data_IF_150598055677
#
_entry.id   IF_150598055677
#
_cell.length_a   1.000
_cell.length_b   1.000
_cell.length_c   1.000
_cell.angle_alpha   90.00
_cell.angle_beta   90.00
_cell.angle_gamma   90.00
#
_symmetry.space_group_name_H-M   'P 1'
#
loop_
_entity.id
_entity.type
_entity.pdbx_description
1 polymer ?
#
# COMPACT_ATOMS: atom_id res chain seq x y z
N UNK A 1 33.01 -3.13 2.74
CA UNK A 1 32.71 -4.54 3.69
C UNK A 1 31.96 -5.65 2.64
N UNK A 2 31.10 -4.91 1.20
CA UNK A 2 30.67 -5.79 0.35
C UNK A 2 31.73 -6.88 -0.27
N UNK A 3 32.54 -5.79 -0.64
CA UNK A 3 33.71 -6.95 -1.32
C UNK A 3 34.27 -8.23 -0.64
N UNK A 4 34.31 -7.79 0.80
CA UNK A 4 34.56 -9.17 1.24
C UNK A 4 33.82 -10.14 1.07
N UNK A 5 32.57 -10.04 1.30
CA UNK A 5 31.52 -10.85 1.25
C UNK A 5 30.29 -11.04 2.76
N UNK A 6 29.41 -11.73 2.56
CA UNK A 6 28.74 -12.09 3.36
C UNK A 6 29.30 -12.37 4.75
N UNK A 7 29.72 -13.25 5.39
CA UNK A 7 30.81 -13.19 6.93
C UNK A 7 31.01 -11.98 7.42
N UNK A 8 31.37 -10.91 6.37
CA UNK A 8 31.77 -10.14 7.33
C UNK A 8 30.79 -8.69 6.90
N UNK A 9 29.46 -8.99 6.86
CA UNK A 9 28.38 -7.96 7.02
C UNK A 9 28.58 -7.74 8.56
N UNK A 10 29.21 -6.62 8.63
CA UNK A 10 28.76 -5.87 10.26
C UNK A 10 27.72 -4.94 9.95
N UNK A 11 27.45 -3.90 9.36
CA UNK A 11 27.05 -3.34 8.62
C UNK A 11 25.02 -3.37 8.81
N UNK A 12 24.20 -3.23 9.50
CA UNK A 12 22.55 -3.32 9.99
C UNK A 12 22.06 -3.48 8.77
N UNK A 13 22.23 -2.46 8.12
CA UNK A 13 21.60 -2.14 6.72
C UNK A 13 22.16 -3.77 5.49
N UNK A 14 23.54 -4.05 5.83
CA UNK A 14 23.28 -5.09 4.94
C UNK A 14 23.14 -6.21 5.21
N UNK A 15 23.20 -6.71 6.92
CA UNK A 15 22.26 -7.62 7.48
C UNK A 15 20.82 -7.87 7.12
N UNK A 16 20.45 -6.97 7.36
CA UNK A 16 19.11 -6.46 7.02
C UNK A 16 18.41 -7.22 5.42
N UNK A 17 19.29 -6.64 4.64
CA UNK A 17 19.17 -7.55 3.10
C UNK A 17 19.90 -8.70 3.04
N UNK A 18 20.71 -9.06 3.90
CA UNK A 18 20.98 -10.32 3.97
C UNK A 18 19.58 -11.17 3.97
N UNK A 19 18.72 -11.28 5.25
CA UNK A 19 17.72 -11.67 6.16
C UNK A 19 17.03 -11.39 5.10
N UNK A 20 16.43 -9.95 4.36
CA UNK A 20 15.48 -10.52 3.32
C UNK A 20 15.58 -11.59 2.65
N UNK A 21 16.79 -11.33 2.11
CA UNK A 21 16.86 -12.01 0.54
C UNK A 21 17.10 -13.54 0.85
N UNK A 22 16.66 -13.91 2.01
CA UNK A 22 16.15 -15.50 2.41
C UNK A 22 14.81 -16.14 2.12
N UNK A 23 13.77 -14.58 1.34
CA UNK A 23 13.00 -15.06 1.20
C UNK A 23 12.46 -14.84 -0.04
N UNK A 24 11.99 -15.82 -1.21
CA UNK A 24 12.02 -15.53 -2.37
C UNK A 24 11.56 -14.69 -2.72
N UNK A 25 10.12 -14.27 -2.27
CA UNK A 25 9.23 -12.81 -2.71
C UNK A 25 10.33 -11.59 -2.70
N UNK A 26 11.08 -11.66 -1.53
CA UNK A 26 11.65 -10.38 -1.07
C UNK A 26 13.57 -10.53 -2.23
N UNK A 27 13.29 -11.52 -2.80
CA UNK A 27 14.86 -11.71 -2.77
C UNK A 27 14.36 -11.41 -4.31
N UNK A 28 13.37 -12.03 -5.35
CA UNK A 28 12.92 -10.85 -6.44
C UNK A 28 12.57 -9.56 -6.41
N UNK A 29 12.01 -9.01 -5.72
CA UNK A 29 12.42 -7.46 -5.69
C UNK A 29 13.51 -6.33 -4.97
N UNK A 30 14.66 -6.86 -4.38
CA UNK A 30 15.67 -6.43 -4.05
C UNK A 30 17.20 -6.27 -4.73
N UNK A 31 17.80 -5.49 -5.24
CA UNK A 31 19.15 -5.26 -5.50
C UNK A 31 20.26 -6.43 -4.78
N UNK A 32 20.90 -7.32 -5.35
CA UNK A 32 21.77 -7.50 -5.19
C UNK A 32 22.77 -6.80 -3.90
N UNK A 33 23.88 -7.10 -3.45
CA UNK A 33 25.07 -6.53 -2.62
C UNK A 33 25.79 -5.56 -3.62
N UNK A 34 25.41 -3.84 -3.63
CA UNK A 34 26.26 -3.56 -4.24
C UNK A 34 26.81 -2.23 -3.84
N UNK A 35 27.94 -2.12 -3.75
CA UNK A 35 29.03 -0.68 -3.85
C UNK A 35 28.10 -0.05 -3.92
N UNK A 36 27.50 1.54 -3.16
CA UNK A 36 26.91 3.05 -3.88
C UNK A 36 27.74 3.34 -4.78
N UNK A 37 29.24 3.07 -4.39
CA UNK A 37 29.94 3.97 -5.70
C UNK A 37 30.43 3.23 -6.55
N UNK A 38 30.26 1.81 -7.16
CA UNK A 38 30.21 0.75 -7.93
C UNK A 38 30.93 1.89 -9.21
N UNK A 39 31.89 1.91 -9.77
CA UNK A 39 32.09 2.20 -11.35
C UNK A 39 31.09 1.41 -12.65
N UNK A 40 30.84 0.02 -12.63
CA UNK A 40 29.62 -0.25 -12.98
C UNK A 40 28.64 -0.05 -13.03
N UNK A 41 27.99 0.26 -11.92
CA UNK A 41 26.83 0.70 -11.53
C UNK A 41 26.32 1.93 -11.47
N UNK A 42 27.02 2.86 -12.34
CA UNK A 42 26.81 4.08 -12.61
C UNK A 42 26.25 4.56 -14.39
N UNK A 43 25.60 5.99 -14.71
CA UNK A 43 25.51 7.21 -13.08
C UNK A 43 24.87 6.49 -11.81
N UNK A 44 25.21 7.37 -10.79
CA UNK A 44 24.83 7.75 -9.35
C UNK A 44 23.31 8.92 -9.78
N UNK A 45 21.91 8.57 -9.74
CA UNK A 45 21.09 9.54 -9.67
C UNK A 45 20.94 10.14 -8.01
N UNK A 46 20.54 11.19 -8.34
CA UNK A 46 19.83 11.84 -7.27
C UNK A 46 18.35 12.12 -7.30
N UNK A 47 17.26 12.31 -6.61
CA UNK A 47 15.52 12.83 -6.94
C UNK A 47 15.36 13.21 -5.47
N UNK A 48 15.17 14.59 -5.56
CA UNK A 48 14.80 15.67 -4.90
C UNK A 48 13.36 15.27 -4.15
N UNK A 49 12.87 14.36 -3.26
CA UNK A 49 11.93 14.28 -2.54
C UNK A 49 11.23 15.40 -1.77
N UNK A 50 9.75 15.43 -2.02
CA UNK A 50 8.56 15.86 -1.05
C UNK A 50 7.74 15.42 -0.40
N UNK A 51 7.33 16.12 0.75
CA UNK A 51 6.24 15.18 1.23
C UNK A 51 4.61 16.05 0.81
N UNK A 52 3.81 15.22 -0.01
CA UNK A 52 2.59 15.51 -0.54
C UNK A 52 1.82 14.52 0.16
N UNK A 53 0.18 15.51 0.21
CA UNK A 53 -0.97 14.64 0.42
C UNK A 53 -1.26 13.76 -0.59
N UNK A 54 -1.55 13.16 -0.27
CA UNK A 54 -1.89 11.90 -1.62
C UNK A 54 -3.05 10.94 -1.37
N UNK A 55 -4.26 11.17 -0.55
CA UNK A 55 -4.96 10.01 -0.09
C UNK A 55 -5.61 10.75 0.84
N UNK A 56 -6.82 10.39 0.41
CA UNK A 56 -7.88 10.65 2.00
C UNK A 56 -8.52 9.72 2.43
N UNK A 57 -8.17 9.42 3.55
CA UNK A 57 -8.89 7.75 4.51
C UNK A 57 -10.26 8.13 4.66
N UNK A 58 -10.71 9.73 5.26
CA UNK A 58 -12.08 9.50 5.19
C UNK A 58 -13.14 9.38 3.80
N UNK A 59 -14.11 9.51 4.08
CA UNK A 59 -15.17 9.28 3.20
C UNK A 59 -16.35 9.37 3.79
N UNK A 60 -17.25 9.02 2.80
CA UNK A 60 -18.88 8.97 2.95
C UNK A 60 -18.81 7.63 3.74
N UNK A 61 -19.69 7.38 4.60
CA UNK A 61 -19.90 6.26 5.67
C UNK A 61 -20.87 5.61 4.67
N UNK A 62 -20.14 3.86 4.31
CA UNK A 62 -21.24 2.93 4.34
C UNK A 62 -21.59 1.73 4.95
N UNK A 63 -22.29 0.91 4.63
CA UNK A 63 -23.05 -0.41 5.31
C UNK A 63 -21.54 -1.56 4.93
N UNK A 64 -22.02 -2.80 4.89
CA UNK A 64 -21.10 -3.79 4.06
C UNK A 64 -21.58 -4.13 3.07
N UNK A 65 -22.92 -3.42 2.65
CA UNK A 65 -23.70 -3.70 0.91
C UNK A 65 -22.90 -2.71 0.67
N UNK A 66 -22.23 -1.74 0.72
CA UNK A 66 -21.59 -0.46 0.10
C UNK A 66 -22.90 0.51 0.38
N UNK A 67 -23.89 0.57 0.63
CA UNK A 67 -24.92 1.72 1.08
C UNK A 67 -24.44 2.98 1.81
N UNK A 68 -24.66 3.75 1.50
CA UNK A 68 -24.38 5.14 2.36
C UNK A 68 -25.46 5.54 3.20
N UNK A 69 -24.88 5.73 4.79
CA UNK A 69 -25.27 5.28 5.66
C UNK A 69 -25.91 7.30 5.88
N UNK A 70 -27.09 7.74 6.56
CA UNK A 70 -27.15 8.93 7.15
C UNK A 70 -26.71 8.60 8.32
N UNK A 71 -27.35 10.10 9.32
CA UNK A 71 -26.62 10.28 10.46
C UNK A 71 -26.70 9.66 11.43
N UNK A 72 -28.08 8.90 11.03
CA UNK A 72 -28.95 8.00 12.03
C UNK A 72 -27.85 6.79 12.09
N UNK A 73 -27.18 6.59 10.95
CA UNK A 73 -26.40 4.78 10.11
C UNK A 73 -27.93 4.44 9.76
N UNK A 74 -28.74 4.73 9.04
CA UNK A 74 -30.22 4.07 8.42
C UNK A 74 -29.01 4.49 6.77
N UNK A 75 -29.48 3.17 5.98
CA UNK A 75 -29.31 3.24 4.49
C UNK A 75 -29.67 4.40 3.58
N UNK A 76 -29.54 5.27 2.91
CA UNK A 76 -30.07 5.99 2.20
C UNK A 76 -30.72 5.13 1.07
N UNK A 77 -31.79 4.85 0.67
CA UNK A 77 -32.28 4.28 -0.78
C UNK A 77 -31.50 4.60 -1.84
N UNK A 78 -31.50 3.69 -2.92
CA UNK A 78 -30.69 3.90 -4.21
C UNK A 78 -29.27 4.54 -4.28
N UNK A 79 -28.65 4.76 -2.71
CA UNK A 79 -27.14 5.49 -2.58
C UNK A 79 -26.30 4.72 -2.49
N UNK A 80 -24.90 4.68 -2.85
CA UNK A 80 -24.24 3.73 -2.77
C UNK A 80 -22.62 4.84 -2.73
N UNK A 81 -21.60 4.21 -2.40
CA UNK A 81 -20.35 4.59 -2.41
C UNK A 81 -18.95 4.09 -2.43
N UNK A 82 -18.42 3.64 -3.17
CA UNK A 82 -17.10 3.29 -3.01
C UNK A 82 -16.38 3.56 -3.38
N UNK A 83 -14.93 2.75 -3.41
CA UNK A 83 -13.30 3.70 -3.73
C UNK A 83 -12.89 4.61 -2.75
N UNK A 84 -11.94 5.53 -3.00
CA UNK A 84 -11.77 6.73 -2.14
C UNK A 84 -12.98 7.54 -2.08
N UNK A 85 -14.00 7.70 -2.21
CA UNK A 85 -14.94 8.62 -1.78
C UNK A 85 -15.64 7.79 -0.69
N UNK A 86 -15.44 6.49 -0.61
CA UNK A 86 -16.21 5.93 0.89
C UNK A 86 -14.05 5.43 1.54
N UNK A 87 -13.76 6.49 1.56
CA UNK A 87 -12.25 5.87 2.11
C UNK A 87 -11.20 4.89 1.56
N UNK A 88 -11.44 4.28 0.20
CA UNK A 88 -10.69 3.50 -0.38
C UNK A 88 -11.40 1.90 -0.19
N UNK A 89 -12.82 1.64 0.53
CA UNK A 89 -13.17 0.40 0.94
C UNK A 89 -14.33 1.10 1.67
N UNK A 90 -15.15 1.71 1.98
CA UNK A 90 -16.60 1.79 2.75
C UNK A 90 -16.15 1.58 4.39
N UNK A 91 -17.15 1.65 4.87
CA UNK A 91 -16.65 1.32 6.59
C UNK A 91 -15.69 1.93 7.44
N UNK A 92 -14.99 2.63 6.84
CA UNK A 92 -13.71 3.07 7.58
C UNK A 92 -12.74 1.77 7.92
N UNK A 93 -12.62 1.98 6.73
CA UNK A 93 -11.38 0.27 6.89
C UNK A 93 -10.09 0.08 7.01
N UNK A 94 -9.54 1.62 6.65
CA UNK A 94 -8.29 1.77 6.59
C UNK A 94 -8.36 2.74 8.10
N UNK A 95 -9.40 3.13 9.18
CA UNK A 95 -9.04 3.81 10.08
C UNK A 95 -8.34 5.34 10.11
N UNK A 96 -6.92 4.93 10.76
CA UNK A 96 -6.42 6.42 11.01
C UNK A 96 -5.30 6.37 10.09
N UNK A 97 -4.91 5.38 9.76
CA UNK A 97 -3.85 4.99 8.44
C UNK A 97 -3.89 3.85 8.03
N UNK A 98 -3.64 4.07 6.78
CA UNK A 98 -3.68 2.83 6.10
C UNK A 98 -2.08 2.08 5.51
N UNK A 99 -2.61 0.77 5.08
CA UNK A 99 -1.03 -0.11 4.64
C UNK A 99 -0.68 0.13 2.95
N UNK A 100 0.13 0.78 2.77
CA UNK A 100 0.49 0.82 1.27
C UNK A 100 0.24 -0.19 0.33
N UNK A 101 -0.19 -0.30 -0.68
CA UNK A 101 -1.03 -1.30 -1.26
C UNK A 101 -2.36 -1.92 -1.02
N UNK A 102 -3.04 -1.82 -0.26
CA UNK A 102 -3.86 -2.02 0.04
C UNK A 102 -5.74 -1.08 -0.22
N UNK A 103 -5.37 -0.33 -0.89
CA UNK A 103 -5.74 0.98 -1.55
C UNK A 103 -6.57 0.23 -2.53
N UNK A 104 -6.15 -0.32 -3.70
CA UNK A 104 -6.26 -0.78 -4.89
C UNK A 104 -7.44 -2.03 -4.95
N UNK A 105 -7.22 -3.12 -3.86
CA UNK A 105 -7.52 -4.17 -3.67
C UNK A 105 -8.87 -3.82 -2.98
N UNK A 106 -9.04 -3.28 -1.94
CA UNK A 106 -10.17 -2.27 -1.58
C UNK A 106 -11.40 -1.80 -2.16
N UNK A 107 -10.83 -1.35 -3.43
CA UNK A 107 -12.01 -0.37 -4.27
C UNK A 107 -12.28 -1.44 -5.25
N UNK A 108 -11.63 -2.35 -5.94
CA UNK A 108 -11.75 -3.47 -6.50
C UNK A 108 -12.93 -4.79 -5.99
N UNK A 109 -12.74 -4.82 -4.82
CA UNK A 109 -13.33 -5.40 -3.91
C UNK A 109 -15.12 -4.92 -3.55
N UNK A 110 -14.98 -3.61 -3.34
CA UNK A 110 -16.00 -3.08 -2.75
C UNK A 110 -16.86 -2.14 -3.90
N UNK A 111 -16.31 -2.45 -4.93
CA UNK A 111 -17.15 -1.81 -6.77
C UNK A 111 -17.60 -2.79 -6.79
N UNK A 112 -17.31 -4.15 -6.81
CA UNK A 112 -17.97 -5.78 -6.91
C UNK A 112 -18.83 -5.92 -5.75
N UNK A 113 -19.07 -6.00 -4.77
CA UNK A 113 -19.98 -5.75 -3.87
C UNK A 113 -21.10 -4.79 -4.24
N UNK A 114 -20.59 -3.36 -4.30
CA UNK A 114 -21.92 -2.42 -4.38
C UNK A 114 -22.78 -3.27 -5.82
N UNK A 115 -22.45 -3.52 -6.86
CA UNK A 115 -22.64 -3.77 -7.83
C UNK A 115 -23.59 -4.99 -7.67
N UNK A 116 -23.50 -5.88 -6.76
CA UNK A 116 -23.90 -7.22 -6.51
C UNK A 116 -25.15 -7.04 -5.42
N UNK A 117 -24.97 -6.01 -4.74
CA UNK A 117 -25.92 -5.04 -3.38
C UNK A 117 -27.11 -4.46 -4.55
N UNK A 118 -26.42 -3.46 -5.85
CA UNK A 118 -27.20 -2.71 -6.69
C UNK A 118 -28.28 -3.66 -7.54
N UNK A 119 -27.67 -4.77 -7.82
CA UNK A 119 -28.40 -6.29 -9.23
C UNK A 119 -29.10 -6.83 -8.20
N UNK A 120 -29.09 -7.00 -6.94
CA UNK A 120 -30.47 -7.92 -6.24
C UNK A 120 -29.63 -9.24 -6.48
#
# INVERSE_FOLDING_TARGET
EIARGPAYFVDEQLRRLMNFRTYRGDRLRLCKYQAINDSNARPLIAIREFILSRKSLGGIQTDLQCRVLDRQGAPIPGLYAVGEAAGFGGGGIHGRRSLEGSFLGSCVLTGRRAARAIAG
#
